data_IF_647292848414
#
_entry.id   IF_647292848414
#
_cell.length_a   1.000
_cell.length_b   1.000
_cell.length_c   1.000
_cell.angle_alpha   90.00
_cell.angle_beta   90.00
_cell.angle_gamma   90.00
#
_symmetry.space_group_name_H-M   'P 1'
#
loop_
_entity.id
_entity.type
_entity.pdbx_description
1 polymer ?
#
# COMPACT_ATOMS: atom_id res chain seq x y z
N UNK A 1 2.98 -1.00 -1.18
CA UNK A 1 4.68 -1.34 -0.28
C UNK A 1 5.79 -1.11 -0.86
N UNK A 2 5.88 -1.82 -2.21
CA UNK A 2 7.03 -1.87 -2.85
C UNK A 2 7.25 -0.61 -3.22
N UNK A 3 6.60 0.46 -3.62
CA UNK A 3 7.09 1.63 -4.06
C UNK A 3 8.30 2.37 -3.00
N UNK A 4 7.41 1.93 -1.75
CA UNK A 4 8.08 2.72 -0.74
C UNK A 4 9.55 2.24 0.22
N UNK A 5 9.23 0.93 -0.26
CA UNK A 5 10.60 -0.55 -0.40
C UNK A 5 11.79 0.52 -1.22
N UNK A 6 11.43 0.67 -2.21
CA UNK A 6 11.99 0.66 -3.49
C UNK A 6 12.80 2.50 -3.33
N UNK A 7 11.87 3.74 -2.30
CA UNK A 7 11.95 4.72 -2.02
C UNK A 7 13.43 4.75 -0.90
N UNK A 8 13.12 3.83 -0.01
CA UNK A 8 14.11 3.81 0.57
C UNK A 8 15.23 3.14 1.01
N UNK A 9 15.43 2.04 -0.43
CA UNK A 9 16.68 1.86 -1.01
C UNK A 9 17.09 2.47 -1.99
N UNK A 10 16.86 3.48 -2.07
CA UNK A 10 16.89 4.46 -3.55
C UNK A 10 17.04 5.49 -3.49
N UNK A 11 16.93 6.53 -2.45
CA UNK A 11 16.44 8.01 -2.03
C UNK A 11 16.95 9.01 -3.34
N UNK A 12 18.08 8.96 -3.42
CA UNK A 12 18.64 9.75 -4.88
C UNK A 12 18.16 9.18 -6.17
N UNK A 13 17.42 8.10 -6.48
CA UNK A 13 17.03 7.98 -7.42
C UNK A 13 14.95 8.46 -7.76
N UNK A 14 14.26 8.01 -6.99
CA UNK A 14 13.35 8.45 -7.02
C UNK A 14 12.83 9.94 -6.53
N UNK A 15 12.30 10.73 -7.76
CA UNK A 15 12.03 11.81 -7.86
C UNK A 15 10.66 12.37 -7.71
N UNK A 16 9.52 11.27 -7.43
CA UNK A 16 8.67 11.13 -6.49
C UNK A 16 7.73 10.24 -6.92
N UNK A 17 6.63 10.01 -5.58
CA UNK A 17 5.87 8.76 -6.01
C UNK A 17 4.15 9.12 -5.55
N UNK A 18 3.56 8.30 -6.51
CA UNK A 18 1.86 7.90 -6.63
C UNK A 18 1.76 6.78 -6.19
N UNK A 19 1.16 6.79 -4.71
CA UNK A 19 0.49 5.66 -4.43
C UNK A 19 -1.36 5.44 -4.55
N UNK A 20 -1.95 4.57 -4.81
CA UNK A 20 -3.15 4.35 -4.91
C UNK A 20 -3.30 2.44 -4.32
N UNK A 21 -4.56 3.22 -3.27
CA UNK A 21 -4.88 2.06 -2.42
C UNK A 21 -3.52 0.91 -1.29
N UNK A 22 -2.46 2.63 -0.78
CA UNK A 22 -1.69 1.66 -0.39
C UNK A 22 -1.51 0.91 0.62
N UNK A 23 -1.06 -0.39 0.37
CA UNK A 23 -0.87 -1.11 1.39
C UNK A 23 0.36 -2.05 1.97
N UNK A 24 1.30 -1.14 2.84
CA UNK A 24 2.15 -1.48 3.36
C UNK A 24 1.86 -1.90 4.53
N UNK A 25 2.83 -3.56 5.33
CA UNK A 25 2.40 -4.18 6.51
C UNK A 25 1.74 -5.17 6.04
N UNK A 26 0.59 -4.63 5.16
CA UNK A 26 -0.60 -6.19 5.18
C UNK A 26 -0.18 -7.16 5.61
N UNK A 27 0.85 -7.86 5.07
CA UNK A 27 0.98 -8.96 5.44
C UNK A 27 1.26 -9.67 7.24
N UNK A 28 1.30 -8.78 7.85
CA UNK A 28 1.29 -8.40 9.07
C UNK A 28 -0.55 -8.02 10.33
N UNK A 29 -0.44 -7.10 9.54
CA UNK A 29 -1.61 -6.07 9.73
C UNK A 29 -2.74 -6.35 9.21
N UNK A 30 -3.23 -6.60 7.94
CA UNK A 30 -4.39 -6.97 7.31
C UNK A 30 -4.61 -8.38 7.46
N UNK A 31 -3.02 -9.10 7.45
CA UNK A 31 -3.80 -10.97 7.22
C UNK A 31 -3.13 -11.62 8.73
N UNK A 32 -1.73 -11.65 8.74
CA UNK A 32 -1.34 -12.37 9.97
C UNK A 32 -2.17 -12.08 11.35
N UNK A 33 -1.93 -11.01 11.82
CA UNK A 33 -3.18 -10.33 12.99
C UNK A 33 -4.63 -10.78 12.60
N UNK A 34 -5.41 -10.71 11.78
CA UNK A 34 -6.39 -11.17 11.08
C UNK A 34 -6.72 -12.87 11.50
N UNK A 35 -5.66 -13.42 11.63
CA UNK A 35 -5.63 -14.94 11.21
C UNK A 35 -6.01 -15.29 12.48
N UNK A 36 -7.09 -16.24 13.21
CA UNK A 36 -7.48 -17.34 14.60
C UNK A 36 -6.34 -17.70 14.03
N UNK A 37 -6.47 -18.53 16.04
CA UNK A 37 -5.49 -19.27 16.11
C UNK A 37 -5.48 -21.01 15.26
N UNK A 38 -6.19 -21.08 14.70
CA UNK A 38 -6.50 -22.55 13.82
C UNK A 38 -5.75 -22.34 12.41
N UNK A 39 -5.85 -21.41 12.07
CA UNK A 39 -5.22 -20.65 10.53
C UNK A 39 -4.15 -20.49 10.79
N UNK A 40 -3.36 -19.71 11.54
CA UNK A 40 -2.15 -19.76 12.45
C UNK A 40 -1.08 -20.59 12.04
N UNK A 41 -1.67 -22.14 13.10
CA UNK A 41 -1.52 -23.30 13.17
C UNK A 41 -1.07 -24.14 11.25
N UNK A 42 -2.83 -23.64 10.90
CA UNK A 42 -2.96 -24.32 9.30
C UNK A 42 -1.47 -23.93 8.68
N UNK A 43 -1.81 -22.79 8.47
CA UNK A 43 -0.06 -22.28 7.57
C UNK A 43 1.40 -22.34 7.97
N UNK A 44 1.44 -23.16 9.43
CA UNK A 44 2.72 -23.40 9.92
C UNK A 44 3.15 -24.39 9.94
N UNK A 45 1.79 -25.53 9.75
CA UNK A 45 2.02 -27.01 9.39
C UNK A 45 2.14 -26.75 7.89
N UNK A 46 1.12 -26.64 6.94
CA UNK A 46 1.08 -26.91 5.76
C UNK A 46 2.25 -25.95 4.84
N UNK A 47 2.62 -24.97 5.31
CA UNK A 47 3.61 -23.75 4.35
C UNK A 47 2.55 -22.77 3.45
N UNK A 48 1.54 -23.23 3.77
CA UNK A 48 0.53 -22.35 2.38
C UNK A 48 -0.57 -22.86 2.88
N UNK A 49 -1.66 -21.46 2.83
CA UNK A 49 -3.14 -21.45 3.06
C UNK A 49 -3.29 -20.83 1.95
N UNK A 50 -5.24 -20.74 1.58
CA UNK A 50 -5.80 -20.83 0.28
C UNK A 50 -6.70 -19.98 0.66
N UNK A 51 -6.96 -18.56 0.55
CA UNK A 51 -7.63 -17.59 1.34
C UNK A 51 -8.77 -17.33 -0.37
N UNK A 52 -10.27 -17.35 0.29
CA UNK A 52 -11.39 -16.99 -0.88
C UNK A 52 -10.74 -15.14 -1.34
N UNK A 53 -11.15 -15.13 -2.27
CA UNK A 53 -11.25 -13.83 -3.56
C UNK A 53 -12.60 -13.49 -3.45
N UNK A 54 -12.29 -12.21 -3.66
CA UNK A 54 -13.97 -11.16 -3.92
C UNK A 54 -13.59 -11.17 -4.93
N UNK A 55 -12.24 -11.40 -5.94
CA UNK A 55 -12.27 -10.96 -7.51
C UNK A 55 -11.88 -11.66 -8.40
N UNK A 56 -12.02 -13.29 -7.79
CA UNK A 56 -11.88 -14.23 -8.89
C UNK A 56 -12.46 -15.76 -8.28
N UNK A 57 -13.26 -16.54 -8.92
CA UNK A 57 -14.15 -17.84 -8.58
C UNK A 57 -12.94 -18.80 -7.78
N UNK A 58 -11.70 -18.62 -7.94
CA UNK A 58 -10.40 -19.50 -7.17
C UNK A 58 -10.02 -18.75 -5.78
N UNK A 59 -9.85 -19.02 -5.03
CA UNK A 59 -8.84 -18.83 -3.61
C UNK A 59 -7.77 -18.51 -4.49
N UNK A 60 -6.98 -17.21 -3.58
CA UNK A 60 -5.34 -17.46 -3.99
C UNK A 60 -4.77 -17.67 -3.05
N UNK A 61 -3.26 -18.35 -2.90
CA UNK A 61 -2.31 -18.95 -2.29
C UNK A 61 -1.81 -17.52 -1.25
N UNK A 62 -1.22 -18.04 0.05
CA UNK A 62 -0.89 -17.51 1.40
C UNK A 62 0.24 -18.41 1.70
N UNK A 63 1.68 -17.61 1.46
CA UNK A 63 2.67 -18.63 2.04
C UNK A 63 3.09 -18.42 3.19
N UNK A 64 3.82 -19.23 3.99
CA UNK A 64 4.32 -19.06 5.28
C UNK A 64 5.41 -17.91 5.06
N UNK A 65 6.18 -18.22 4.22
CA UNK A 65 7.41 -16.87 3.69
C UNK A 65 6.74 -16.15 3.43
N UNK A 66 6.03 -15.74 2.47
CA UNK A 66 5.55 -14.48 2.64
C UNK A 66 5.04 -13.67 3.52
N UNK A 67 4.61 -14.14 4.10
CA UNK A 67 3.83 -13.89 5.55
C UNK A 67 5.28 -13.44 6.47
N UNK A 68 6.54 -14.48 6.71
CA UNK A 68 7.63 -14.31 7.27
C UNK A 68 8.90 -13.33 6.94
N UNK A 69 8.55 -13.39 5.63
CA UNK A 69 9.60 -12.15 4.83
C UNK A 69 9.09 -10.72 5.08
N UNK A 70 7.78 -10.52 4.96
CA UNK A 70 6.62 -9.00 5.16
C UNK A 70 6.98 -8.82 6.73
N UNK A 71 7.49 -9.56 7.14
CA UNK A 71 7.77 -9.28 9.18
C UNK A 71 9.34 -8.27 8.80
N UNK A 72 10.14 -8.62 8.13
CA UNK A 72 11.57 -7.93 7.82
C UNK A 72 11.09 -7.21 6.81
N UNK A 73 10.01 -6.72 6.49
CA UNK A 73 9.65 -5.52 5.55
C UNK A 73 8.79 -4.47 5.71
N UNK A 74 8.47 -4.40 7.54
CA UNK A 74 7.70 -3.94 8.03
C UNK A 74 8.18 -2.14 7.84
N UNK A 75 7.38 -1.06 7.79
CA UNK A 75 7.73 0.13 7.24
C UNK A 75 6.72 0.92 8.31
N UNK A 76 5.43 1.18 8.61
CA UNK A 76 4.95 1.91 9.24
C UNK A 76 5.37 1.59 10.84
N UNK A 77 6.55 1.37 11.27
CA UNK A 77 6.53 0.88 12.60
C UNK A 77 7.35 2.09 13.64
N UNK A 78 8.20 2.80 12.73
CA UNK A 78 8.44 4.71 12.78
C UNK A 78 8.71 5.22 11.58
N UNK A 79 9.46 6.30 12.08
CA UNK A 79 9.51 7.27 10.86
C UNK A 79 9.75 6.48 9.64
N UNK A 80 10.03 7.27 8.33
CA UNK A 80 10.60 6.42 7.28
C UNK A 80 10.95 7.75 6.30
N UNK A 81 12.42 7.47 6.24
CA UNK A 81 13.03 8.24 5.49
C UNK A 81 12.77 8.63 4.08
N UNK A 82 12.09 9.24 3.76
CA UNK A 82 11.71 9.03 1.82
C UNK A 82 11.47 10.74 1.83
N UNK A 83 12.46 11.53 1.35
CA UNK A 83 12.00 12.89 1.06
C UNK A 83 11.64 13.42 0.05
N UNK A 84 11.03 12.81 -0.89
CA UNK A 84 10.94 13.25 -2.29
C UNK A 84 9.26 13.13 -2.16
N UNK A 85 8.59 13.90 -3.06
CA UNK A 85 7.26 14.69 -3.30
C UNK A 85 6.40 13.06 -2.95
N UNK A 86 5.46 12.99 -2.06
CA UNK A 86 4.38 11.99 -2.46
C UNK A 86 3.22 12.36 -2.89
N UNK A 87 1.99 11.58 -3.34
CA UNK A 87 0.77 11.69 -3.99
C UNK A 87 -0.22 10.20 -3.61
N UNK A 88 -0.46 10.28 -2.29
CA UNK A 88 -2.05 8.70 -2.03
C UNK A 88 -2.76 9.35 -2.52
N UNK A 89 -3.27 8.01 -3.45
CA UNK A 89 -4.93 8.06 -3.52
C UNK A 89 -5.53 6.66 -2.92
N UNK A 90 -6.69 7.30 -2.34
CA UNK A 90 -7.21 6.27 -1.11
C UNK A 90 -8.79 6.18 -1.33
N UNK A 91 -10.00 4.94 -1.61
CA UNK A 91 -11.29 4.99 -1.72
C UNK A 91 -11.21 5.04 -0.15
N UNK A 92 -12.57 5.61 0.11
CA UNK A 92 -13.32 5.33 1.47
C UNK A 92 -14.25 4.31 1.59
N UNK A 93 -14.60 3.57 0.67
CA UNK A 93 -15.22 2.51 0.62
C UNK A 93 -14.34 0.98 0.20
N UNK A 94 -12.76 1.37 0.53
CA UNK A 94 -11.82 0.08 0.27
C UNK A 94 -11.98 -0.90 1.19
N UNK A 95 -12.78 -1.95 0.77
CA UNK A 95 -13.04 -3.34 1.53
C UNK A 95 -11.36 -3.40 2.31
N UNK A 96 -10.55 -3.56 1.14
CA UNK A 96 -9.31 -4.63 1.45
C UNK A 96 -8.21 -3.72 2.13
N UNK A 97 -7.93 -2.35 1.89
CA UNK A 97 -7.30 -1.62 2.38
C UNK A 97 -7.64 -0.67 3.30
N UNK A 98 -7.87 -0.34 4.78
CA UNK A 98 -8.36 0.34 5.08
C UNK A 98 -8.03 2.14 4.90
N UNK A 99 -8.70 3.18 4.49
CA UNK A 99 -8.35 4.89 3.97
C UNK A 99 -7.32 5.17 4.90
N UNK A 100 -7.25 5.25 6.12
CA UNK A 100 -6.61 5.42 7.09
C UNK A 100 -4.93 5.08 7.20
N UNK A 101 -4.71 3.78 6.15
CA UNK A 101 -3.53 3.66 5.98
C UNK A 101 -2.67 4.67 5.45
N UNK A 102 -3.42 5.68 4.37
CA UNK A 102 -2.58 6.20 3.43
C UNK A 102 -2.23 7.74 4.66
N UNK A 103 -3.08 8.13 5.62
CA UNK A 103 -3.22 8.89 6.44
C UNK A 103 -1.61 8.10 7.25
N UNK A 104 -1.55 7.35 7.85
CA UNK A 104 -0.36 6.67 8.33
C UNK A 104 0.86 6.62 7.82
N UNK A 105 0.69 6.65 6.37
CA UNK A 105 2.02 6.98 5.62
C UNK A 105 2.34 7.90 5.83
N UNK A 106 1.37 9.19 5.44
CA UNK A 106 2.29 10.34 5.21
C UNK A 106 2.14 10.99 6.98
N UNK A 107 1.93 10.87 7.85
CA UNK A 107 2.08 11.00 9.07
C UNK A 107 3.88 9.89 9.11
N UNK A 108 4.16 8.84 8.57
CA UNK A 108 5.07 7.96 9.28
C UNK A 108 6.18 8.79 8.25
N UNK A 109 6.08 8.95 6.94
CA UNK A 109 7.29 9.39 6.31
C UNK A 109 7.92 11.14 6.37
N UNK A 110 9.44 11.22 6.01
CA UNK A 110 9.90 12.25 6.58
C UNK A 110 10.14 13.29 5.63
N UNK A 111 9.06 13.44 4.58
CA UNK A 111 8.87 14.07 3.46
C UNK A 111 7.88 15.35 3.95
N UNK A 112 8.24 16.46 3.84
CA UNK A 112 7.44 18.07 3.57
C UNK A 112 6.38 18.12 2.65
N UNK A 113 6.09 17.37 1.56
CA UNK A 113 5.85 17.64 0.52
C UNK A 113 4.73 16.14 0.49
N UNK A 114 3.92 16.22 1.37
CA UNK A 114 2.53 14.84 0.74
C UNK A 114 1.22 15.19 0.83
N UNK A 115 0.55 14.62 0.24
CA UNK A 115 -0.97 15.23 -0.25
C UNK A 115 -1.74 13.59 -0.13
N UNK A 116 -2.53 13.82 0.71
CA UNK A 116 -4.06 12.88 0.29
C UNK A 116 -5.38 13.08 -0.18
N UNK A 117 -5.56 12.29 -1.03
CA UNK A 117 -6.92 12.45 -1.90
C UNK A 117 -7.69 11.07 -1.70
N UNK A 118 -8.58 11.34 -0.57
CA UNK A 118 -9.69 10.26 -0.28
C UNK A 118 -11.14 10.74 -1.59
N UNK A 119 -11.17 9.40 -1.86
CA UNK A 119 -12.51 9.73 -2.82
C UNK A 119 -14.09 8.92 -1.94
N UNK A 120 -14.06 9.27 -1.31
CA UNK A 120 -15.69 8.97 -0.95
C UNK A 120 -16.21 7.84 -1.46
N UNK A 121 -16.59 7.46 -2.60
CA UNK A 121 -17.55 6.30 -3.09
C UNK A 121 -16.60 5.51 -3.43
N UNK A 122 -14.83 6.00 -3.53
CA UNK A 122 -14.07 5.48 -4.16
C UNK A 122 -13.86 3.22 -3.53
N UNK A 123 -13.93 2.36 -4.17
CA UNK A 123 -13.48 1.38 -3.47
C UNK A 123 -11.59 1.43 -3.75
N UNK A 124 -11.17 -0.17 -3.45
CA UNK A 124 -9.82 -0.81 -3.85
C UNK A 124 -9.35 -0.77 -4.94
N UNK A 125 -10.19 -1.06 -6.09
CA UNK A 125 -9.33 -0.76 -7.55
C UNK A 125 -8.95 0.52 -7.88
N UNK A 126 -9.87 1.77 -7.38
CA UNK A 126 -10.05 3.00 -7.95
C UNK A 126 -9.91 3.33 -9.61
N UNK A 127 -10.60 2.16 -10.66
CA UNK A 127 -10.75 2.69 -11.68
C UNK A 127 -11.87 2.69 -12.66
N UNK A 128 -12.52 3.15 -12.14
CA UNK A 128 -13.67 3.98 -13.00
C UNK A 128 -12.70 5.11 -13.94
N UNK A 129 -13.71 5.55 -15.03
CA UNK A 129 -13.34 7.02 -15.33
C UNK A 129 -12.89 7.80 -14.95
N UNK A 130 -13.62 8.67 -13.89
CA UNK A 130 -13.30 9.69 -12.83
C UNK A 130 -12.11 9.15 -12.04
N UNK A 131 -11.63 7.88 -11.69
CA UNK A 131 -10.60 7.53 -11.36
C UNK A 131 -9.37 7.50 -12.00
N UNK A 132 -9.57 7.66 -13.20
CA UNK A 132 -8.31 7.53 -14.13
C UNK A 132 -7.87 8.71 -14.62
N UNK A 133 -9.37 9.67 -14.50
CA UNK A 133 -9.11 10.71 -14.79
C UNK A 133 -7.53 11.17 -13.24
N UNK A 134 -8.17 11.63 -12.94
CA UNK A 134 -7.95 11.75 -11.08
C UNK A 134 -6.30 11.12 -11.14
N UNK A 135 -6.08 10.14 -11.33
CA UNK A 135 -4.35 9.41 -11.63
C UNK A 135 -3.39 9.99 -12.23
N UNK A 136 -4.19 10.53 -13.46
CA UNK A 136 -3.73 10.97 -14.66
C UNK A 136 -3.19 12.31 -14.28
N UNK A 137 -4.37 12.87 -13.79
CA UNK A 137 -3.64 14.41 -13.25
C UNK A 137 -2.64 14.24 -12.36
N UNK A 138 -2.80 13.39 -11.27
CA UNK A 138 -1.43 12.99 -10.18
C UNK A 138 -0.61 12.88 -10.57
N UNK A 139 -0.50 12.26 -12.07
CA UNK A 139 0.88 11.86 -12.42
C UNK A 139 1.68 12.85 -13.41
N UNK A 140 0.43 14.09 -14.08
CA UNK A 140 1.01 15.57 -15.04
C UNK A 140 1.53 15.98 -14.10
N UNK A 141 0.40 16.10 -12.64
CA UNK A 141 1.27 17.09 -11.42
C UNK A 141 2.20 16.67 -11.40
N UNK A 142 2.60 15.73 -10.62
CA UNK A 142 4.25 15.04 -9.98
C UNK A 142 5.08 15.13 -11.30
N UNK A 143 5.37 14.97 -12.45
CA UNK A 143 5.97 15.09 -13.32
C UNK A 143 6.53 16.47 -13.57
N UNK A 144 5.50 17.71 -13.63
CA UNK A 144 6.00 19.08 -13.59
C UNK A 144 6.33 19.67 -12.58
N UNK A 145 6.24 18.99 -11.43
CA UNK A 145 7.40 19.49 -10.26
C UNK A 145 8.70 18.57 -10.20
N UNK A 146 8.42 17.63 -10.83
CA UNK A 146 10.27 17.14 -10.99
C UNK A 146 11.19 18.03 -11.94
N UNK A 147 10.35 17.67 -13.16
CA UNK A 147 11.24 18.76 -13.96
C UNK A 147 11.12 19.93 -14.02
N UNK A 148 10.22 20.97 -13.08
CA UNK A 148 10.20 22.35 -12.55
C UNK A 148 11.35 22.64 -11.72
N UNK A 149 11.93 21.77 -11.05
CA UNK A 149 13.30 21.92 -9.84
C UNK A 149 14.55 22.09 -10.34
#
# INVERSE_FOLDING_TARGET
WQMLLAARARPGRIAGMIGIAAAPDFTEDLMWQKFDAATKAKIRAEGILHLPSDYEDTPYPVTLGLIEDGRDHLLLRGPLEIPCPIHLIHGMEDKDVPWQTALNIAEAVTSEEVSVTLVKGGGHRLSEEADLTRLTAAVESMAARVHGG
#
